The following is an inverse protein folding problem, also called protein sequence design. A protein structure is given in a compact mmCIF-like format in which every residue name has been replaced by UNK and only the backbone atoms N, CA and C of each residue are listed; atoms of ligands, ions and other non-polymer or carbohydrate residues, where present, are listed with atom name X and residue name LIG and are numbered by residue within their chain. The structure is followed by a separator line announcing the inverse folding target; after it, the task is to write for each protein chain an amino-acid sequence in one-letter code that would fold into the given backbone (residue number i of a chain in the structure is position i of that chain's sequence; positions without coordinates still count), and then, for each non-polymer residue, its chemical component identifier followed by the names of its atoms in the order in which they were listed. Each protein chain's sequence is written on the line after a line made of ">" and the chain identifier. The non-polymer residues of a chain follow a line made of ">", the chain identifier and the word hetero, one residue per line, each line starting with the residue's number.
data_IF_067356557899
#
_entry.id   IF_067356557899
#
_cell.length_a   1.000
_cell.length_b   1.000
_cell.length_c   1.000
_cell.angle_alpha   90.00
_cell.angle_beta   90.00
_cell.angle_gamma   90.00
#
_symmetry.space_group_name_H-M   'P 1'
#
loop_
_entity.id
_entity.type
_entity.pdbx_description
1 polymer ?
#
# COMPACT_ATOMS: atom_id res chain seq x y z
N UNK A 1 -16.50 13.87 -26.26
CA UNK A 1 -16.28 14.43 -24.62
C UNK A 1 -16.34 13.52 -23.98
N UNK A 2 -15.61 12.57 -23.54
CA UNK A 2 -16.41 11.77 -22.28
C UNK A 2 -15.91 12.66 -21.14
N UNK A 3 -17.53 12.61 -20.76
CA UNK A 3 -17.45 13.14 -19.00
C UNK A 3 -17.18 12.30 -18.20
N UNK A 4 -16.35 13.09 -16.62
CA UNK A 4 -15.57 12.57 -16.39
C UNK A 4 -16.65 10.73 -15.15
N UNK A 5 -16.12 9.64 -15.20
CA UNK A 5 -16.74 9.11 -14.53
C UNK A 5 -16.90 9.44 -12.95
N UNK A 6 -18.30 9.65 -12.32
CA UNK A 6 -18.58 9.76 -11.18
C UNK A 6 -18.02 8.89 -10.60
N UNK A 7 -17.78 9.84 -9.37
CA UNK A 7 -16.45 8.35 -8.20
C UNK A 7 -17.65 8.48 -7.15
N UNK A 8 -17.59 6.83 -7.07
CA UNK A 8 -18.85 6.53 -5.96
C UNK A 8 -18.30 6.45 -4.45
N UNK A 9 -19.08 7.82 -3.39
CA UNK A 9 -18.68 8.25 -2.38
C UNK A 9 -18.95 6.85 -1.35
N UNK A 10 -19.09 5.34 -1.94
CA UNK A 10 -19.35 4.28 -1.07
C UNK A 10 -18.01 3.89 -0.92
N UNK A 11 -17.20 3.76 -1.82
CA UNK A 11 -15.66 3.24 -2.37
C UNK A 11 -15.27 3.62 -1.18
N UNK A 12 -14.25 2.47 -0.56
CA UNK A 12 -13.25 3.07 0.24
C UNK A 12 -12.16 3.79 -0.10
N UNK A 13 -11.86 4.80 0.44
CA UNK A 13 -10.70 5.87 -0.21
C UNK A 13 -9.30 5.11 -0.47
N UNK A 14 -8.99 3.94 0.14
CA UNK A 14 -7.95 3.11 0.06
C UNK A 14 -8.45 1.98 -0.31
N UNK A 15 -8.05 1.14 -1.69
CA UNK A 15 -8.43 -0.09 -2.67
C UNK A 15 -7.39 -0.98 -1.23
N UNK A 16 -7.91 -1.97 -1.32
CA UNK A 16 -7.45 -3.24 -0.20
C UNK A 16 -6.40 -4.15 -0.82
N UNK A 17 -7.10 -4.20 -2.16
CA UNK A 17 -6.58 -4.79 -3.23
C UNK A 17 -5.10 -4.55 -4.05
N UNK A 18 -5.06 -2.96 -3.81
CA UNK A 18 -4.09 -2.19 -4.53
C UNK A 18 -2.79 -1.91 -3.15
N UNK A 19 -3.19 -1.97 -1.91
CA UNK A 19 -2.29 -2.13 -0.89
C UNK A 19 -1.90 -3.17 -0.68
N UNK A 20 -2.72 -4.53 -0.63
CA UNK A 20 -1.96 -5.90 -0.54
C UNK A 20 -0.81 -6.40 -1.44
N UNK A 21 -0.93 -6.08 -2.58
CA UNK A 21 -0.23 -5.56 -3.67
C UNK A 21 1.15 -4.89 -4.08
N UNK A 22 1.08 -4.04 -3.10
CA UNK A 22 1.96 -3.21 -2.75
C UNK A 22 3.31 -3.26 -1.90
N UNK A 23 2.28 -3.88 -0.46
CA UNK A 23 3.09 -4.54 0.45
C UNK A 23 3.88 -5.84 0.14
N UNK A 24 3.21 -6.55 -0.78
CA UNK A 24 3.96 -7.54 -1.61
C UNK A 24 5.25 -7.73 -2.19
N UNK A 25 5.16 -6.58 -2.99
CA UNK A 25 6.32 -6.32 -3.77
C UNK A 25 7.38 -5.38 -2.91
N UNK A 26 6.89 -4.89 -1.44
CA UNK A 26 8.30 -4.44 -1.01
C UNK A 26 8.94 -5.75 0.05
N UNK A 27 7.90 -6.46 0.04
CA UNK A 27 8.12 -8.09 0.82
C UNK A 27 9.33 -9.04 -0.52
N UNK A 28 8.88 -8.52 -1.60
CA UNK A 28 9.57 -9.33 -2.63
C UNK A 28 11.05 -9.14 -2.95
N UNK A 29 11.20 -7.90 -2.60
CA UNK A 29 12.49 -7.20 -2.30
C UNK A 29 13.62 -8.34 -1.66
N UNK A 30 14.61 -8.50 -2.38
CA UNK A 30 15.78 -9.29 -1.96
C UNK A 30 16.55 -8.67 -0.79
N UNK A 31 16.70 -9.64 0.15
CA UNK A 31 17.21 -8.68 1.33
C UNK A 31 18.37 -9.96 1.41
N UNK A 32 19.40 -9.29 1.96
CA UNK A 32 21.19 -10.22 2.11
C UNK A 32 21.49 -9.87 3.08
N UNK A 33 20.67 -9.21 4.40
CA UNK A 33 21.24 -8.64 5.78
C UNK A 33 19.61 -8.87 6.33
N UNK A 34 20.27 -9.18 7.57
CA UNK A 34 18.83 -9.12 8.21
C UNK A 34 18.06 -7.38 8.67
N UNK A 35 19.48 -6.19 8.42
CA UNK A 35 19.24 -5.18 8.63
C UNK A 35 18.37 -4.64 7.09
N UNK A 36 18.16 -5.18 6.02
CA UNK A 36 17.75 -5.11 4.70
C UNK A 36 16.37 -5.36 5.02
N UNK A 37 15.97 -6.90 5.72
CA UNK A 37 14.79 -7.11 5.91
C UNK A 37 14.05 -6.33 6.63
N UNK A 38 14.55 -6.16 7.78
CA UNK A 38 14.10 -4.95 8.82
C UNK A 38 13.36 -3.78 8.13
N UNK A 39 14.58 -3.04 7.26
CA UNK A 39 14.10 -1.92 6.08
C UNK A 39 12.58 -2.38 5.59
N UNK A 40 12.70 -3.53 4.90
CA UNK A 40 11.42 -4.04 4.28
C UNK A 40 10.08 -4.14 4.98
N UNK A 41 10.26 -4.76 6.07
CA UNK A 41 9.17 -4.59 6.85
C UNK A 41 8.80 -3.50 7.44
N UNK A 42 9.47 -2.64 7.82
CA UNK A 42 9.17 -1.22 8.23
C UNK A 42 8.51 -0.42 6.78
N UNK A 43 9.28 -0.18 5.85
CA UNK A 43 8.42 -0.16 5.04
C UNK A 43 6.58 -0.10 4.62
N UNK A 44 6.57 -1.51 4.80
CA UNK A 44 5.57 -2.37 4.38
C UNK A 44 4.49 -1.65 5.44
N UNK A 45 4.82 -1.81 6.69
CA UNK A 45 4.34 -0.96 7.95
C UNK A 45 4.08 -0.08 8.45
N UNK A 46 4.72 0.93 7.79
CA UNK A 46 4.64 2.32 7.21
C UNK A 46 3.16 2.51 6.33
N UNK A 47 3.66 1.96 5.11
CA UNK A 47 2.77 2.02 4.30
C UNK A 47 1.18 1.44 4.78
N UNK A 48 1.15 0.13 5.66
CA UNK A 48 -0.09 0.16 6.14
C UNK A 48 -0.48 0.87 7.10
N UNK A 49 -0.03 1.64 8.02
CA UNK A 49 -0.14 2.33 8.73
C UNK A 49 -1.00 3.85 8.49
N UNK A 50 -0.21 4.36 6.92
CA UNK A 50 -0.75 5.37 6.81
C UNK A 50 -2.14 5.21 5.76
N UNK A 51 -2.31 3.73 5.33
CA UNK A 51 -3.35 3.59 4.49
C UNK A 51 -4.75 3.97 5.47
N UNK A 52 -4.30 2.86 7.17
CA UNK A 52 -5.53 3.22 8.10
C UNK A 52 -5.18 4.51 8.54
N UNK A 53 -4.28 5.28 9.24
CA UNK A 53 -4.54 7.18 9.26
C UNK A 53 -4.78 7.66 8.81
N UNK A 54 -5.32 7.57 6.94
CA UNK A 54 -6.20 8.37 6.35
C UNK A 54 -7.41 8.85 6.55
N UNK A 55 -7.56 9.85 7.99
CA UNK A 55 -8.90 9.91 8.11
C UNK A 55 -9.61 11.09 6.97
#
# INVERSE_FOLDING_TARGET
>A
MNAPVPRDPRRPRVDGAELSRAVDEILAEPATTLREEAEHLRRAHALLNDALQTR
#
